data_IF_815208500012
#
_entry.id   IF_815208500012
#
_cell.length_a   1.000
_cell.length_b   1.000
_cell.length_c   1.000
_cell.angle_alpha   90.00
_cell.angle_beta   90.00
_cell.angle_gamma   90.00
#
_symmetry.space_group_name_H-M   'P 1'
#
loop_
_entity.id
_entity.type
_entity.pdbx_description
1 polymer ?
#
# COMPACT_ATOMS: atom_id res chain seq x y z
N UNK A 1 10.31 4.84 15.70
CA UNK A 1 8.72 3.84 14.67
C UNK A 1 9.11 3.55 13.62
N UNK A 2 8.18 2.25 13.39
CA UNK A 2 8.52 2.32 11.85
C UNK A 2 7.42 1.62 11.47
N UNK A 3 6.57 2.64 10.18
CA UNK A 3 5.79 2.28 9.45
C UNK A 3 6.22 1.60 8.25
N UNK A 4 4.83 0.98 7.49
CA UNK A 4 5.57 0.24 5.99
C UNK A 4 4.55 1.25 4.79
N UNK A 5 5.09 1.34 4.00
CA UNK A 5 4.94 1.93 2.49
C UNK A 5 3.37 1.55 1.99
N UNK A 6 2.88 0.60 2.62
CA UNK A 6 1.33 0.17 1.95
C UNK A 6 0.60 1.00 3.13
N UNK A 7 0.81 1.43 3.91
CA UNK A 7 -0.12 2.25 4.92
C UNK A 7 -0.12 3.93 4.34
N UNK A 8 0.68 4.06 3.48
CA UNK A 8 0.50 5.52 2.64
C UNK A 8 -0.70 6.21 2.02
N UNK A 9 -1.12 6.94 2.84
CA UNK A 9 -2.74 7.69 2.04
C UNK A 9 -3.70 6.76 2.49
N UNK A 10 -3.52 6.02 2.69
CA UNK A 10 -4.66 5.27 3.93
C UNK A 10 -5.56 5.99 4.69
N UNK A 11 -6.82 6.06 5.13
CA UNK A 11 -7.39 6.56 6.04
C UNK A 11 -6.27 6.72 7.46
N UNK A 12 -6.11 7.83 7.67
CA UNK A 12 -4.96 7.80 9.08
C UNK A 12 -5.08 7.44 10.54
N UNK A 13 -6.64 7.16 10.70
CA UNK A 13 -7.26 6.45 11.85
C UNK A 13 -7.01 4.94 11.54
N UNK A 14 -7.01 4.26 10.28
CA UNK A 14 -6.57 2.89 10.01
C UNK A 14 -5.06 2.53 10.35
N UNK A 15 -4.23 3.76 9.87
CA UNK A 15 -3.14 3.45 9.89
C UNK A 15 -2.82 3.32 11.38
N UNK A 16 -2.87 4.40 12.19
CA UNK A 16 -2.91 4.45 13.69
C UNK A 16 -3.05 3.27 14.20
N UNK A 17 -4.38 2.76 14.31
CA UNK A 17 -5.06 1.48 14.79
C UNK A 17 -3.87 0.27 14.26
N UNK A 18 -3.47 0.54 12.88
CA UNK A 18 -2.77 -0.58 12.41
C UNK A 18 -1.23 -1.02 13.43
N UNK A 19 -1.00 0.46 13.80
CA UNK A 19 0.22 0.61 14.90
C UNK A 19 -0.02 -0.38 16.00
N UNK A 20 -1.30 0.02 16.18
CA UNK A 20 -0.57 -0.27 17.97
C UNK A 20 -1.65 -1.86 17.77
N UNK A 21 -2.40 -2.22 16.53
CA UNK A 21 -3.34 -3.30 16.62
C UNK A 21 -2.70 -4.35 15.54
N UNK A 22 -1.80 -5.53 15.64
CA UNK A 22 -1.16 -6.38 14.55
C UNK A 22 -2.49 -6.80 13.96
N UNK A 23 -2.66 -6.83 12.62
CA UNK A 23 -3.52 -7.32 11.86
C UNK A 23 -3.21 -8.80 11.71
N UNK A 24 -4.37 -9.80 11.82
CA UNK A 24 -4.26 -11.12 11.24
C UNK A 24 -4.46 -11.07 9.99
N UNK A 25 -3.96 -10.94 8.79
CA UNK A 25 -3.66 -11.61 7.70
C UNK A 25 -5.13 -13.06 7.50
N UNK A 26 -5.59 -12.44 6.88
CA UNK A 26 -6.39 -13.53 6.24
C UNK A 26 -5.45 -14.43 5.29
N UNK A 27 -5.76 -15.76 5.95
CA UNK A 27 -4.72 -17.06 5.14
C UNK A 27 -5.26 -16.99 3.66
N UNK A 28 -6.49 -17.05 3.41
CA UNK A 28 -7.06 -16.67 2.12
C UNK A 28 -7.12 -15.79 0.93
N UNK A 29 -6.27 -14.49 1.44
CA UNK A 29 -5.52 -13.48 0.67
C UNK A 29 -4.60 -13.34 0.86
N UNK A 30 -3.73 -14.20 1.52
CA UNK A 30 -2.41 -14.43 1.18
C UNK A 30 -2.29 -14.98 0.25
N UNK A 31 -2.91 -16.23 0.16
CA UNK A 31 -2.96 -17.67 -0.80
C UNK A 31 -3.36 -16.65 -2.23
N UNK A 32 -4.08 -16.17 -1.99
CA UNK A 32 -4.41 -15.27 -3.49
C UNK A 32 -3.66 -14.33 -3.78
N UNK A 33 -3.08 -13.58 -3.18
CA UNK A 33 -1.88 -12.54 -3.59
C UNK A 33 -0.72 -13.10 -4.35
N UNK A 34 0.19 -14.54 -3.33
CA UNK A 34 0.69 -15.02 -4.15
C UNK A 34 0.80 -15.82 -5.37
N UNK A 35 -0.48 -16.40 -5.05
CA UNK A 35 -0.84 -16.82 -6.80
C UNK A 35 -0.94 -15.88 -8.35
N UNK A 36 -1.60 -14.62 -6.91
CA UNK A 36 -1.42 -13.75 -8.59
C UNK A 36 -0.07 -12.81 -8.72
N UNK A 37 1.11 -13.24 -8.27
CA UNK A 37 2.08 -12.67 -8.24
C UNK A 37 2.66 -13.88 -9.34
N UNK A 38 2.73 -15.21 -8.64
CA UNK A 38 3.13 -16.17 -9.78
C UNK A 38 2.80 -15.59 -10.80
N UNK A 39 1.50 -15.70 -11.32
CA UNK A 39 0.66 -15.35 -12.64
C UNK A 39 1.51 -14.53 -13.09
N UNK A 40 1.55 -13.30 -12.40
CA UNK A 40 2.39 -11.90 -13.01
C UNK A 40 3.77 -12.18 -13.35
N UNK A 41 4.65 -13.33 -12.47
CA UNK A 41 6.38 -13.89 -12.64
C UNK A 41 6.48 -14.90 -14.00
N UNK A 42 5.27 -15.54 -14.14
CA UNK A 42 4.80 -16.20 -15.64
C UNK A 42 5.05 -15.89 -16.86
N UNK A 43 4.28 -14.44 -16.73
CA UNK A 43 3.58 -13.66 -18.01
C UNK A 43 4.57 -12.27 -18.36
N UNK A 44 5.60 -12.10 -16.99
CA UNK A 44 5.89 -10.48 -17.19
C UNK A 44 7.51 -11.20 -17.16
N UNK A 45 7.96 -12.66 -17.90
CA UNK A 45 9.14 -13.39 -17.46
C UNK A 45 10.44 -12.96 -18.69
N UNK A 46 9.70 -12.09 -19.57
CA UNK A 46 10.47 -11.41 -20.73
C UNK A 46 11.33 -10.05 -19.92
N UNK A 47 10.62 -9.60 -18.76
CA UNK A 47 10.76 -8.54 -18.48
C UNK A 47 12.45 -8.52 -17.40
N UNK A 48 13.04 -9.72 -17.42
CA UNK A 48 14.22 -10.18 -16.38
C UNK A 48 13.30 -9.57 -14.44
N UNK A 49 12.70 -10.08 -14.25
CA UNK A 49 12.11 -9.67 -13.56
C UNK A 49 13.04 -10.15 -12.22
N UNK A 50 13.27 -9.14 -10.92
CA UNK A 50 13.70 -9.85 -10.17
C UNK A 50 12.62 -9.73 -8.73
N UNK A 51 12.64 -10.77 -7.58
CA UNK A 51 11.68 -10.31 -6.49
C UNK A 51 12.50 -9.00 -5.64
N UNK A 52 11.21 -8.17 -5.08
CA UNK A 52 11.94 -6.85 -4.52
C UNK A 52 12.79 -7.72 -3.22
N UNK A 53 13.66 -6.43 -2.55
CA UNK A 53 14.28 -6.87 -1.30
C UNK A 53 13.61 -6.13 -0.62
N UNK A 54 13.78 -6.14 1.22
CA UNK A 54 13.29 -5.24 2.02
C UNK A 54 14.14 -3.85 1.41
N UNK A 55 13.57 -2.55 1.76
CA UNK A 55 13.83 -1.34 1.77
C UNK A 55 13.18 -0.55 2.53
N UNK A 56 14.57 0.21 3.12
CA UNK A 56 14.18 1.43 4.12
C UNK A 56 14.06 2.67 3.83
N UNK A 57 13.19 4.00 4.24
CA UNK A 57 13.50 5.14 4.20
C UNK A 57 13.63 5.75 5.76
N UNK A 58 15.41 6.28 5.80
CA UNK A 58 14.88 6.98 7.29
C UNK A 58 14.72 8.42 7.38
N UNK A 59 13.87 8.77 7.87
CA UNK A 59 13.68 9.83 8.48
C UNK A 59 13.94 10.40 9.74
N UNK A 60 13.96 11.72 10.27
CA UNK A 60 14.36 11.65 12.02
C UNK A 60 13.64 11.12 13.07
N UNK A 61 12.81 10.56 12.56
CA UNK A 61 12.10 10.23 13.54
C UNK A 61 11.37 8.70 13.78
N UNK A 62 11.40 8.49 12.69
CA UNK A 62 10.37 7.04 12.11
C UNK A 62 11.06 6.54 10.78
N UNK A 63 10.83 5.01 10.51
CA UNK A 63 11.39 4.43 9.39
C UNK A 63 10.11 4.28 8.24
N UNK A 64 10.24 4.56 7.37
CA UNK A 64 9.43 3.54 6.07
C UNK A 64 9.34 2.40 5.57
N UNK A 65 9.19 1.31 5.85
CA UNK A 65 9.61 0.30 5.47
C UNK A 65 8.84 -0.24 4.36
N UNK A 66 9.38 -1.04 3.41
CA UNK A 66 8.72 -1.91 2.41
C UNK A 66 9.29 -2.99 1.30
N UNK A 67 8.64 -3.50 1.11
CA UNK A 67 9.33 -4.79 -0.25
C UNK A 67 8.19 -4.44 -1.70
N UNK A 68 8.54 -4.19 -2.75
CA UNK A 68 8.17 -4.39 -3.83
C UNK A 68 8.21 -5.93 -4.17
N UNK A 69 7.48 -6.28 -5.03
CA UNK A 69 6.94 -7.21 -5.36
C UNK A 69 7.91 -7.80 -6.40
N UNK A 70 8.01 -7.12 -7.64
CA UNK A 70 9.38 -7.28 -8.24
C UNK A 70 9.75 -5.97 -9.16
N UNK A 71 11.00 -6.30 -9.32
CA UNK A 71 12.33 -5.00 -9.51
C UNK A 71 12.79 -5.33 -11.05
N UNK A 72 12.48 -5.03 -11.82
CA UNK A 72 13.34 -4.94 -13.51
C UNK A 72 14.79 -3.55 -13.11
N UNK A 73 15.17 -3.71 -14.06
CA UNK A 73 16.54 -2.10 -14.52
C UNK A 73 15.96 -1.24 -13.98
N UNK A 74 14.71 -0.79 -15.00
CA UNK A 74 14.06 0.31 -15.16
C UNK A 74 12.77 0.32 -14.15
N UNK A 75 12.30 -0.32 -13.79
CA UNK A 75 10.55 -0.15 -13.50
C UNK A 75 11.11 -0.82 -11.67
N UNK A 76 9.81 -0.43 -10.99
CA UNK A 76 9.19 -1.17 -10.05
C UNK A 76 7.89 -1.88 -10.48
N UNK A 77 7.63 -3.08 -9.94
CA UNK A 77 6.51 -3.73 -10.45
C UNK A 77 5.53 -4.16 -8.97
N UNK A 78 4.36 -3.69 -8.65
CA UNK A 78 3.64 -3.75 -8.13
C UNK A 78 2.78 -4.53 -8.53
N UNK A 79 2.08 -5.97 -7.82
CA UNK A 79 1.04 -6.56 -8.22
C UNK A 79 -0.46 -6.64 -7.36
N UNK A 80 -1.46 -6.82 -8.24
CA UNK A 80 -2.45 -6.54 -7.39
C UNK A 80 -3.61 -7.54 -8.28
N UNK A 81 -4.34 -8.27 -7.60
CA UNK A 81 -5.80 -8.96 -8.28
C UNK A 81 -6.78 -8.32 -8.37
N UNK A 82 -6.85 -7.17 -8.12
CA UNK A 82 -7.93 -5.92 -8.02
C UNK A 82 -7.51 -4.87 -6.99
N UNK A 83 -7.96 -3.70 -7.63
CA UNK A 83 -7.89 -2.27 -7.10
C UNK A 83 -9.62 -1.51 -7.31
N UNK A 84 -9.92 -2.28 -6.07
CA UNK A 84 -10.93 -1.11 -5.86
C UNK A 84 -11.31 0.60 -5.60
N UNK A 85 -11.91 1.19 -6.95
CA UNK A 85 -11.59 2.37 -6.43
C UNK A 85 -10.95 3.42 -5.66
N UNK A 86 -11.07 3.07 -4.47
CA UNK A 86 -10.98 4.00 -3.19
C UNK A 86 -9.66 3.79 -2.74
N UNK A 87 -8.93 2.53 -2.84
CA UNK A 87 -7.60 2.46 -2.86
C UNK A 87 -6.78 2.56 -4.26
N UNK A 88 -7.10 3.04 -5.04
CA UNK A 88 -5.88 3.87 -6.38
C UNK A 88 -4.94 4.39 -5.84
N UNK A 89 -5.21 5.42 -5.18
CA UNK A 89 -4.55 6.62 -4.83
C UNK A 89 -3.45 6.06 -3.48
N UNK A 90 -3.33 5.35 -2.28
CA UNK A 90 -3.05 4.40 -1.60
C UNK A 90 -1.95 3.52 -2.03
N UNK A 91 -2.42 3.02 -3.01
CA UNK A 91 -1.75 2.00 -4.25
C UNK A 91 -0.38 2.94 -5.21
N UNK A 92 -1.20 4.32 -6.24
CA UNK A 92 -0.08 4.91 -6.01
C UNK A 92 1.21 5.58 -5.51
N UNK A 93 0.17 5.78 -3.82
CA UNK A 93 1.32 6.42 -3.07
C UNK A 93 2.81 5.02 -2.92
N UNK A 94 1.76 3.90 -2.40
CA UNK A 94 3.03 2.92 -1.98
C UNK A 94 4.07 2.47 -3.29
N UNK A 95 3.80 2.24 -4.03
CA UNK A 95 4.55 2.44 -5.69
C UNK A 95 5.43 3.60 -5.59
N UNK A 96 5.04 4.96 -5.79
CA UNK A 96 5.76 6.13 -5.54
C UNK A 96 6.92 6.24 -4.60
N UNK A 97 6.46 5.00 -3.37
CA UNK A 97 7.96 4.80 -2.32
C UNK A 97 8.66 4.50 -2.78
N UNK A 98 8.47 3.01 -3.57
CA UNK A 98 9.26 2.07 -3.88
C UNK A 98 9.97 2.69 -4.89
N UNK A 99 9.95 3.23 -5.58
CA UNK A 99 10.54 3.93 -6.47
C UNK A 99 11.17 4.59 -5.96
N UNK A 100 11.23 5.80 -4.98
CA UNK A 100 12.32 6.77 -4.28
C UNK A 100 13.00 5.58 -4.11
N UNK A 101 12.84 4.02 -3.06
CA UNK A 101 13.46 3.44 -2.37
C UNK A 101 14.58 2.97 -3.07
N UNK A 102 14.25 2.30 -4.42
CA UNK A 102 14.96 1.86 -5.12
C UNK A 102 15.64 2.76 -6.36
N UNK A 103 15.56 4.28 -5.87
CA UNK A 103 15.68 5.14 -6.98
C UNK A 103 15.43 5.12 -8.48
N UNK A 104 14.27 4.44 -9.04
CA UNK A 104 13.68 4.16 -10.16
C UNK A 104 12.53 5.39 -10.54
N UNK A 105 12.54 5.73 -11.91
CA UNK A 105 11.36 6.86 -12.57
C UNK A 105 10.24 6.14 -12.71
N UNK A 106 10.09 4.70 -13.48
CA UNK A 106 8.84 4.34 -13.73
C UNK A 106 8.21 3.33 -12.62
N UNK A 107 7.12 2.85 -12.19
CA UNK A 107 6.54 2.06 -11.56
C UNK A 107 5.43 1.72 -12.54
N UNK A 108 4.97 -0.07 -12.03
CA UNK A 108 4.02 -0.61 -13.00
C UNK A 108 2.90 -1.21 -12.19
N UNK A 109 1.78 -0.92 -12.01
CA UNK A 109 0.65 -1.63 -11.61
C UNK A 109 0.24 -2.80 -12.12
N UNK A 110 0.24 -3.94 -11.87
CA UNK A 110 -0.26 -5.05 -12.55
C UNK A 110 -1.17 -5.75 -12.01
N UNK A 111 -2.46 -5.34 -12.93
CA UNK A 111 -3.88 -6.23 -11.90
C UNK A 111 -4.11 -7.36 -12.98
N UNK A 112 -4.13 -8.03 -12.04
CA UNK A 112 -3.76 -10.26 -12.72
C UNK A 112 -5.64 -10.26 -12.16
N UNK A 113 -6.14 -10.46 -12.83
CA UNK A 113 -7.38 -11.21 -13.16
C UNK A 113 -7.61 -12.82 -13.04
N UNK A 114 -7.50 -13.45 -11.74
CA UNK A 114 -6.96 -14.50 -11.79
C UNK A 114 -8.47 -15.69 -12.97
N UNK A 115 -9.54 -15.22 -13.04
CA UNK A 115 -10.34 -15.76 -13.41
C UNK A 115 -10.50 -16.21 -14.76
N UNK A 116 -9.53 -15.41 -15.58
CA UNK A 116 -9.28 -15.37 -17.05
C UNK A 116 -7.72 -14.89 -17.41
N UNK A 117 -6.88 -15.54 -15.74
CA UNK A 117 -5.55 -14.95 -16.26
C UNK A 117 -5.18 -13.65 -16.86
N UNK A 118 -6.76 -12.36 -17.23
CA UNK A 118 -5.86 -11.65 -17.81
C UNK A 118 -5.16 -10.57 -17.09
N UNK A 119 -3.95 -9.93 -17.75
CA UNK A 119 -3.06 -8.96 -17.16
C UNK A 119 -3.36 -7.84 -17.81
N UNK A 120 -4.12 -7.00 -17.22
CA UNK A 120 -3.65 -5.26 -16.90
C UNK A 120 -2.63 -4.35 -16.38
N UNK A 121 -2.07 -3.70 -17.46
CA UNK A 121 -0.59 -2.84 -17.00
C UNK A 121 -1.49 -1.43 -16.93
N UNK A 122 -0.61 -0.42 -15.90
CA UNK A 122 -1.03 0.82 -15.48
C UNK A 122 0.74 1.28 -15.41
N UNK A 123 1.32 1.99 -16.24
CA UNK A 123 2.76 2.86 -16.02
C UNK A 123 2.25 3.68 -15.35
N UNK A 124 3.59 4.08 -14.43
CA UNK A 124 3.38 5.25 -13.61
C UNK A 124 4.45 6.05 -13.42
N UNK A 125 4.48 7.03 -13.60
CA UNK A 125 5.81 7.81 -13.70
C UNK A 125 5.86 8.47 -12.14
N UNK A 126 7.53 8.45 -12.10
CA UNK A 126 7.38 9.14 -10.74
C UNK A 126 7.13 10.74 -10.64
N UNK A 127 6.44 10.73 -9.24
CA UNK A 127 5.97 11.46 -8.38
C UNK A 127 6.36 12.15 -7.23
N UNK A 128 6.88 13.29 -7.61
CA UNK A 128 7.80 13.99 -5.93
C UNK A 128 6.68 14.63 -5.35
N UNK A 129 5.85 15.22 -5.81
CA UNK A 129 4.35 15.66 -5.55
C UNK A 129 3.53 14.45 -4.16
N UNK A 130 3.66 13.19 -5.21
CA UNK A 130 3.02 12.03 -4.16
C UNK A 130 4.08 12.13 -3.00
N UNK A 131 5.27 11.13 -3.35
CA UNK A 131 6.16 11.19 -2.19
C UNK A 131 6.05 12.64 -0.83
N UNK A 132 5.90 13.74 -1.49
CA UNK A 132 5.61 15.08 -0.71
C UNK A 132 4.69 14.45 0.27
N UNK A 133 3.54 14.27 0.07
CA UNK A 133 2.04 13.93 0.58
C UNK A 133 2.70 12.80 1.14
N UNK A 134 3.26 11.14 0.81
CA UNK A 134 3.43 10.42 1.45
C UNK A 134 3.75 10.57 3.15
N UNK A 135 5.09 11.61 2.87
CA UNK A 135 5.81 12.03 4.08
C UNK A 135 5.05 13.03 4.92
N UNK A 136 4.31 13.97 4.33
CA UNK A 136 3.12 14.58 5.34
C UNK A 136 2.16 13.68 6.35
N UNK A 137 1.89 12.77 5.54
CA UNK A 137 1.02 11.77 6.27
C UNK A 137 1.69 10.97 6.80
N UNK A 138 2.86 10.41 7.14
CA UNK A 138 3.45 10.10 7.70
C UNK A 138 4.38 10.38 9.18
N UNK A 139 4.77 11.69 8.94
CA UNK A 139 4.67 12.90 10.01
C UNK A 139 3.34 13.00 10.73
N UNK A 140 2.31 13.35 9.86
CA UNK A 140 1.17 13.46 10.78
C UNK A 140 0.51 11.84 11.99
N UNK A 141 0.71 10.74 11.25
CA UNK A 141 0.67 9.62 11.88
C UNK A 141 1.74 9.53 13.17
N UNK A 142 2.96 9.77 13.11
CA UNK A 142 3.78 9.67 13.99
C UNK A 142 3.35 10.96 14.94
N UNK A 143 2.96 12.31 14.58
CA UNK A 143 2.38 13.15 15.62
C UNK A 143 1.38 12.71 16.67
N UNK A 144 0.29 11.75 15.54
CA UNK A 144 -0.94 11.39 16.55
C UNK A 144 -0.26 10.27 17.04
N UNK A 145 0.57 9.26 17.21
CA UNK A 145 0.94 7.98 17.99
C UNK A 145 2.09 8.90 19.12
N UNK A 146 2.67 9.50 18.97
CA UNK A 146 3.57 10.33 19.97
C UNK A 146 2.04 10.24 21.01
N UNK A 147 1.57 11.72 20.62
CA UNK A 147 0.40 12.42 21.52
C UNK A 147 -0.80 11.28 22.01
N UNK A 148 -0.87 9.89 21.48
CA UNK A 148 -1.81 8.91 21.66
C UNK A 148 -3.28 9.63 21.66
N UNK A 149 -2.97 10.15 20.59
CA UNK A 149 -4.57 11.11 19.91
C UNK A 149 -4.71 10.77 18.85
N UNK A 150 -5.87 9.78 19.20
CA UNK A 150 -6.54 9.06 17.84
C UNK A 150 -6.90 10.41 17.18
N UNK A 151 -6.62 10.03 15.22
CA UNK A 151 -6.68 10.74 14.20
C UNK A 151 -8.44 10.98 13.83
N UNK A 152 -8.74 12.14 13.36
CA UNK A 152 -10.40 11.88 13.05
C UNK A 152 -10.52 10.98 12.12
N UNK A 153 -11.96 10.68 12.12
CA UNK A 153 -12.12 9.58 11.16
C UNK A 153 -12.64 10.11 9.94
N UNK A 154 -12.27 9.55 8.87
CA UNK A 154 -13.19 9.57 7.44
C UNK A 154 -14.28 9.40 7.25
N UNK A 155 -15.04 9.89 6.86
CA UNK A 155 -16.80 9.72 6.80
C UNK A 155 -17.14 9.30 5.44
N UNK A 156 -16.24 8.56 5.03
CA UNK A 156 -16.41 7.60 3.45
C UNK A 156 -16.86 6.35 3.78
N UNK A 157 -18.26 6.11 3.26
CA UNK A 157 -18.60 4.66 3.85
C UNK A 157 -18.27 3.73 2.59
N UNK A 158 -17.56 4.10 1.55
CA UNK A 158 -17.34 2.79 0.77
C UNK A 158 -15.70 2.25 1.48
N UNK A 159 -15.05 3.20 1.74
CA UNK A 159 -13.86 3.29 2.97
C UNK A 159 -13.96 2.64 4.45
N UNK A 160 -15.21 2.89 5.19
CA UNK A 160 -15.28 2.35 5.98
C UNK A 160 -16.25 1.07 6.09
N UNK A 161 -17.07 0.78 5.23
CA UNK A 161 -17.73 -0.83 4.93
C UNK A 161 -16.34 -1.72 4.96
N UNK A 162 -15.16 -1.51 4.20
CA UNK A 162 -14.15 -2.38 4.44
C UNK A 162 -13.38 -2.25 4.88
N UNK A 163 -13.30 -1.67 5.95
CA UNK A 163 -12.12 -1.27 6.81
C UNK A 163 -12.08 -2.80 8.27
N UNK A 164 -11.21 -3.05 8.50
CA UNK A 164 -10.77 -3.97 9.06
C UNK A 164 -11.19 -3.48 10.86
N UNK A 165 -10.62 -2.11 10.61
CA UNK A 165 -11.60 -1.43 12.31
C UNK A 165 -12.50 -0.83 12.16
N UNK A 166 -13.53 -0.96 11.31
CA UNK A 166 -15.17 -0.47 11.12
C UNK A 166 -15.41 -0.41 12.62
N UNK A 167 -15.45 -1.66 13.17
CA UNK A 167 -16.13 -1.76 14.72
C UNK A 167 -15.20 -1.35 15.56
N UNK A 168 -13.77 -0.85 15.74
CA UNK A 168 -13.37 -0.17 16.66
C UNK A 168 -13.37 1.64 16.51
N UNK A 169 -13.81 1.83 15.14
CA UNK A 169 -13.45 3.35 14.61
C UNK A 169 -14.16 4.06 15.19
N UNK A 170 -15.33 3.80 15.61
CA UNK A 170 -16.78 4.54 16.57
C UNK A 170 -16.91 5.08 15.49
N UNK A 171 -16.94 5.51 14.38
CA UNK A 171 -18.02 5.90 13.45
C UNK A 171 -19.00 5.21 13.04
N UNK A 172 -19.85 5.55 13.62
CA UNK A 172 -21.87 5.40 14.05
C UNK A 172 -22.34 5.26 13.25
N UNK A 173 -21.90 3.98 12.33
CA UNK A 173 -23.25 2.80 12.05
C UNK A 173 -23.78 2.58 13.27
N UNK A 174 -24.78 2.90 13.84
CA UNK A 174 -25.74 2.02 14.37
C UNK A 174 -26.72 2.18 13.02
N UNK A 175 -26.42 0.27 12.62
CA UNK A 175 -27.70 -0.45 11.92
C UNK A 175 -29.15 -0.04 12.28
N UNK A 176 -29.61 0.88 12.02
CA UNK A 176 -30.83 1.58 11.89
C UNK A 176 -31.55 -0.10 10.98
#
# INVERSE_FOLDING_TARGET
MRFFASWALRCLRWSYFRYFIPAKLDAQFVERGKRAEELAEKRLSYFRLRRGKNRELHFRNYIVAGRPDFVTRDAIIEVKSSIPRQFFIPYLAQLNLYMLMEGKRIGILVLVNERDELIKTIYVGFSRFIVKQCIAYFDALYEHIKKSVIPEGVIDSKICSSCSFSRRCGNGFRKV
#
